data_IF_075961749686
#
_entry.id   IF_075961749686
#
_cell.length_a   1.000
_cell.length_b   1.000
_cell.length_c   1.000
_cell.angle_alpha   90.00
_cell.angle_beta   90.00
_cell.angle_gamma   90.00
#
_symmetry.space_group_name_H-M   'P 1'
#
loop_
_entity.id
_entity.type
_entity.pdbx_description
1 polymer ?
#
# COMPACT_ATOMS: atom_id res chain seq x y z
N UNK A 1 -13.82 -11.61 2.09
CA UNK A 1 -11.99 -11.48 1.68
C UNK A 1 -12.11 -9.78 2.00
N UNK A 2 -12.57 -8.91 1.04
CA UNK A 2 -12.49 -7.49 0.96
C UNK A 2 -12.86 -6.65 2.40
N UNK A 3 -14.26 -7.79 3.02
CA UNK A 3 -14.50 -6.88 4.39
C UNK A 3 -13.50 -7.04 5.40
N UNK A 4 -12.49 -8.14 5.52
CA UNK A 4 -11.72 -8.72 6.42
C UNK A 4 -10.88 -7.49 6.20
N UNK A 5 -10.12 -6.71 4.88
CA UNK A 5 -9.17 -6.23 4.60
C UNK A 5 -9.84 -4.62 5.74
N UNK A 6 -11.03 -4.41 4.94
CA UNK A 6 -11.53 -2.95 5.77
C UNK A 6 -11.47 -2.72 6.97
N UNK A 7 -12.26 -4.56 7.99
CA UNK A 7 -12.06 -4.04 9.33
C UNK A 7 -10.58 -4.09 9.80
N UNK A 8 -9.54 -5.03 9.50
CA UNK A 8 -8.40 -5.05 9.45
C UNK A 8 -7.47 -3.41 9.23
N UNK A 9 -7.54 -2.62 8.26
CA UNK A 9 -7.35 -1.18 8.25
C UNK A 9 -8.13 -0.20 9.55
N UNK A 10 -9.55 -0.69 9.57
CA UNK A 10 -9.96 0.17 10.47
C UNK A 10 -9.90 -0.12 11.87
N UNK A 11 -9.32 -1.47 12.31
CA UNK A 11 -8.88 -1.37 13.49
C UNK A 11 -7.00 -0.67 13.17
N UNK A 12 -6.95 -0.80 12.62
CA UNK A 12 -5.31 -0.39 12.83
C UNK A 12 -5.08 1.03 13.03
N UNK A 13 -6.19 1.79 11.96
CA UNK A 13 -6.62 3.33 12.21
C UNK A 13 -6.95 3.73 13.73
N UNK A 14 -8.25 2.87 14.50
CA UNK A 14 -8.65 3.06 15.89
C UNK A 14 -7.77 2.83 16.74
N UNK A 15 -6.96 1.94 16.74
CA UNK A 15 -5.54 1.74 17.56
C UNK A 15 -4.70 2.97 17.61
N UNK A 16 -4.18 3.39 16.30
CA UNK A 16 -3.33 4.39 16.17
C UNK A 16 -3.53 5.99 16.62
N UNK A 17 -4.85 6.06 16.54
CA UNK A 17 -5.48 7.58 16.31
C UNK A 17 -5.65 8.59 17.79
N UNK A 18 -5.52 7.53 18.74
CA UNK A 18 -5.16 8.00 19.73
C UNK A 18 -4.15 8.75 20.36
N UNK A 19 -2.98 7.89 19.91
CA UNK A 19 -1.34 8.66 19.50
C UNK A 19 -0.92 9.34 18.70
N UNK A 20 -1.71 9.45 17.20
CA UNK A 20 -1.34 10.45 16.83
C UNK A 20 -1.94 11.82 17.18
N UNK A 21 -3.20 11.80 17.77
CA UNK A 21 -3.72 12.84 18.65
C UNK A 21 -3.16 13.71 19.14
N UNK A 22 -1.89 13.39 19.79
CA UNK A 22 -1.39 13.13 20.95
C UNK A 22 0.50 14.18 20.37
N UNK A 23 0.33 14.05 19.21
CA UNK A 23 1.61 14.82 18.26
C UNK A 23 1.38 16.64 18.65
N UNK A 24 2.92 16.69 18.45
CA UNK A 24 2.89 18.41 18.53
C UNK A 24 2.08 18.61 17.22
N UNK A 25 2.52 17.93 16.36
CA UNK A 25 2.40 18.67 14.90
C UNK A 25 1.71 17.57 13.93
N UNK A 26 0.50 17.20 15.07
CA UNK A 26 -0.83 16.38 14.41
C UNK A 26 -0.87 16.70 12.77
N UNK A 27 -1.24 17.41 12.78
CA UNK A 27 -1.92 17.69 11.30
C UNK A 27 -0.63 16.93 10.28
N UNK A 28 0.55 16.91 10.31
CA UNK A 28 1.20 16.90 9.54
C UNK A 28 1.62 15.53 9.63
N UNK A 29 1.24 14.82 10.52
CA UNK A 29 1.90 13.34 11.22
C UNK A 29 0.47 12.55 10.98
N UNK A 30 -0.41 13.01 11.43
CA UNK A 30 -1.72 12.02 10.81
C UNK A 30 -1.78 12.08 9.29
N UNK A 31 -1.52 13.74 8.59
CA UNK A 31 -1.74 13.51 6.68
C UNK A 31 -0.50 12.67 6.24
N UNK A 32 0.61 12.34 6.73
CA UNK A 32 1.47 11.23 6.38
C UNK A 32 1.09 9.77 6.61
N UNK A 33 0.52 9.98 7.99
CA UNK A 33 0.40 8.49 8.42
C UNK A 33 -1.29 8.05 7.36
N UNK A 34 -2.07 8.87 6.85
CA UNK A 34 -3.08 8.52 6.16
C UNK A 34 -2.84 7.63 5.06
N UNK A 35 -1.76 9.04 4.07
CA UNK A 35 -1.45 8.87 3.28
C UNK A 35 -0.76 7.51 2.82
N UNK A 36 0.04 6.86 3.56
CA UNK A 36 0.87 5.14 3.81
C UNK A 36 -0.24 4.25 3.95
N UNK A 37 -1.06 4.39 4.90
CA UNK A 37 -2.44 3.97 5.12
C UNK A 37 -3.50 3.66 3.67
N UNK A 38 -3.56 4.65 3.16
CA UNK A 38 -4.43 4.57 1.79
C UNK A 38 -3.04 3.88 0.54
N UNK A 39 -1.84 4.24 0.85
CA UNK A 39 -1.28 3.30 -0.50
C UNK A 39 -1.28 1.69 0.47
N UNK A 40 -1.11 1.71 1.23
CA UNK A 40 -1.15 -0.22 2.00
C UNK A 40 -2.35 -0.80 1.29
N UNK A 41 -3.09 0.36 2.08
CA UNK A 41 -5.03 -0.25 1.31
C UNK A 41 -5.23 -0.70 0.32
N UNK A 42 -4.74 0.11 -0.80
CA UNK A 42 -4.79 0.40 -2.29
C UNK A 42 -4.20 -1.54 -2.49
N UNK A 43 -2.61 -1.32 -2.10
CA UNK A 43 -2.07 -2.59 -2.84
C UNK A 43 -2.93 -3.44 -2.10
N UNK A 44 -3.24 -3.85 -0.82
CA UNK A 44 -3.97 -4.92 -0.46
C UNK A 44 -4.93 -5.20 -1.31
N UNK A 45 -5.92 -4.07 -1.97
CA UNK A 45 -7.36 -4.33 -2.27
C UNK A 45 -6.74 -4.98 -4.15
N UNK A 46 -5.84 -4.31 -4.19
CA UNK A 46 -5.61 -4.60 -5.82
C UNK A 46 -5.39 -6.31 -5.75
N UNK A 47 -4.41 -6.36 -4.91
CA UNK A 47 -4.27 -7.82 -4.65
C UNK A 47 -5.15 -9.10 -4.46
N UNK A 48 -5.85 -8.48 -3.90
CA UNK A 48 -7.76 -9.54 -3.46
C UNK A 48 -8.53 -9.20 -4.94
N UNK A 49 -8.97 -8.73 -5.43
CA UNK A 49 -9.36 -8.61 -6.80
C UNK A 49 -8.39 -9.06 -7.46
N UNK A 50 -6.85 -9.65 -7.96
CA UNK A 50 -6.39 -10.44 -8.63
C UNK A 50 -5.71 -9.75 -9.71
N UNK A 51 -5.56 -7.65 -9.47
CA UNK A 51 -4.83 -6.98 -10.29
C UNK A 51 -3.53 -6.64 -9.50
N UNK A 52 -3.56 -7.76 -8.67
CA UNK A 52 -2.04 -7.41 -7.78
C UNK A 52 -0.92 -6.55 -8.60
N UNK A 53 0.26 -5.59 -8.43
CA UNK A 53 0.83 -5.00 -8.58
C UNK A 53 2.01 -6.35 -9.40
N UNK A 54 2.36 -5.98 -10.61
CA UNK A 54 3.14 -6.75 -11.41
C UNK A 54 4.30 -6.98 -10.35
N UNK A 55 4.75 -8.57 -10.16
CA UNK A 55 5.74 -8.96 -8.64
C UNK A 55 7.03 -8.20 -9.30
N UNK A 56 7.79 -8.01 -8.41
CA UNK A 56 9.09 -7.22 -8.48
C UNK A 56 10.10 -7.81 -9.80
N UNK A 57 9.72 -8.99 -9.56
CA UNK A 57 10.19 -10.04 -10.44
C UNK A 57 10.26 -10.25 -12.10
N UNK A 58 8.60 -9.80 -12.07
CA UNK A 58 8.38 -9.68 -13.10
C UNK A 58 8.58 -8.12 -14.25
N UNK A 59 8.43 -7.41 -13.12
CA UNK A 59 9.82 -6.14 -13.14
C UNK A 59 11.10 -5.98 -13.70
N UNK A 60 11.34 -6.72 -13.02
CA UNK A 60 13.48 -7.08 -12.94
C UNK A 60 13.35 -7.69 -14.16
N UNK A 61 12.41 -8.72 -15.25
CA UNK A 61 12.25 -9.47 -16.04
C UNK A 61 12.38 -8.83 -17.26
N UNK A 62 11.15 -7.53 -17.05
CA UNK A 62 10.99 -7.13 -18.23
C UNK A 62 11.66 -5.72 -17.97
N UNK A 63 12.40 -5.00 -16.90
CA UNK A 63 13.91 -3.93 -17.42
C UNK A 63 15.14 -5.14 -17.98
N UNK A 64 15.40 -6.01 -17.99
CA UNK A 64 16.17 -7.04 -18.28
C UNK A 64 16.29 -7.05 -19.72
N UNK A 65 14.57 -7.60 -19.70
CA UNK A 65 14.48 -7.99 -21.63
C UNK A 65 14.81 -6.52 -22.31
N UNK A 66 14.08 -5.57 -21.73
CA UNK A 66 14.16 -3.80 -22.04
C UNK A 66 15.58 -3.79 -22.99
N UNK A 67 16.87 -4.38 -21.64
CA UNK A 67 17.85 -3.48 -21.92
C UNK A 67 18.93 -4.83 -22.84
N UNK A 68 18.31 -6.16 -23.00
CA UNK A 68 18.66 -6.91 -23.68
C UNK A 68 18.38 -6.77 -25.31
N UNK A 69 17.44 -5.73 -25.57
CA UNK A 69 17.18 -5.44 -26.99
C UNK A 69 15.65 -6.49 -27.33
N UNK A 70 14.92 -7.16 -26.47
CA UNK A 70 13.79 -7.84 -26.95
C UNK A 70 13.98 -9.09 -28.27
N UNK A 71 14.61 -10.44 -28.00
CA UNK A 71 14.78 -11.31 -29.23
C UNK A 71 13.63 -11.67 -28.60
N UNK A 72 12.49 -11.65 -29.77
CA UNK A 72 11.32 -12.65 -30.01
C UNK A 72 11.34 -14.11 -29.53
#
# INVERSE_FOLDING_TARGET
MVIGLVVAYLVIILIDISDLLKSKEKMKVISIYFSLVIIGFTISYLQIIGKAPTSPSILIENMVRSIMGGIM
#
